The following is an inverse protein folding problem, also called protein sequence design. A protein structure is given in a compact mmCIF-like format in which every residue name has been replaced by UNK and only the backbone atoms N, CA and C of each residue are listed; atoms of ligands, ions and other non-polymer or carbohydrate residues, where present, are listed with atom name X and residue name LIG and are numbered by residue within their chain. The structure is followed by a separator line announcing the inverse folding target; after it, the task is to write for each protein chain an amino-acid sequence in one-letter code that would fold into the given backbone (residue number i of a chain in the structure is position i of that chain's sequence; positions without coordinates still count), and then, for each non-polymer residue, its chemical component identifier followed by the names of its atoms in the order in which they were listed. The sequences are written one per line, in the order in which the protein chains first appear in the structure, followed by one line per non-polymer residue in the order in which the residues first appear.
data_IF_869922989056
#
_entry.id   IF_869922989056
#
_cell.length_a   1.000
_cell.length_b   1.000
_cell.length_c   1.000
_cell.angle_alpha   90.00
_cell.angle_beta   90.00
_cell.angle_gamma   90.00
#
_symmetry.space_group_name_H-M   'P 1'
#
loop_
_entity.id
_entity.type
_entity.pdbx_description
1 polymer ?
#
# COMPACT_ATOMS: atom_id res chain seq x y z
N UNK A 1 -16.41 -3.35 -7.58
CA UNK A 1 -15.64 -2.81 -6.29
C UNK A 1 -14.37 -3.34 -5.88
N UNK A 2 -14.24 -5.02 -6.18
CA UNK A 2 -13.10 -5.36 -5.74
C UNK A 2 -11.34 -5.10 -6.70
N UNK A 3 -11.91 -5.16 -8.05
CA UNK A 3 -10.91 -5.03 -9.17
C UNK A 3 -9.77 -4.06 -8.87
N UNK A 4 -10.25 -2.60 -8.82
CA UNK A 4 -10.34 -1.25 -8.60
C UNK A 4 -9.49 -1.92 -7.62
N UNK A 5 -9.51 -2.10 -6.35
CA UNK A 5 -8.74 -2.37 -4.74
C UNK A 5 -7.68 -2.75 -5.08
N UNK A 6 -7.69 -4.07 -5.72
CA UNK A 6 -6.91 -4.80 -5.67
C UNK A 6 -5.23 -4.57 -7.32
N UNK A 7 -5.50 -3.61 -8.23
CA UNK A 7 -5.30 -2.94 -8.46
C UNK A 7 -4.75 -2.05 -8.02
N UNK A 8 -5.17 -0.97 -7.04
CA UNK A 8 -4.46 0.01 -6.42
C UNK A 8 -3.93 -0.59 -5.61
N UNK A 9 -3.90 -1.50 -4.65
CA UNK A 9 -2.88 -2.33 -3.76
C UNK A 9 -1.59 -2.72 -4.57
N UNK A 10 -2.05 -3.12 -5.87
CA UNK A 10 -0.34 -3.49 -6.37
C UNK A 10 0.56 -2.53 -6.95
N UNK A 11 0.02 -1.36 -7.51
CA UNK A 11 0.15 0.25 -7.88
C UNK A 11 1.16 0.59 -6.72
N UNK A 12 0.31 0.60 -5.46
CA UNK A 12 1.01 1.18 -3.79
C UNK A 12 2.14 0.38 -4.06
N UNK A 13 2.21 -0.97 -4.03
CA UNK A 13 3.28 -2.06 -4.08
C UNK A 13 4.73 -1.64 -4.76
N UNK A 14 4.08 -0.97 -5.77
CA UNK A 14 5.20 -0.86 -6.83
C UNK A 14 5.54 0.44 -7.02
N UNK A 15 4.66 1.55 -6.53
CA UNK A 15 5.57 2.53 -5.93
C UNK A 15 6.37 3.07 -5.08
N UNK A 16 6.16 2.31 -3.85
CA UNK A 16 7.17 1.90 -2.54
C UNK A 16 8.30 1.45 -3.18
N UNK A 17 8.05 0.30 -3.82
CA UNK A 17 9.69 -0.26 -4.26
C UNK A 17 10.23 0.68 -5.28
N UNK A 18 9.56 1.41 -6.59
CA UNK A 18 9.77 2.29 -7.13
C UNK A 18 10.85 3.40 -6.14
N UNK A 19 10.26 4.13 -4.94
CA UNK A 19 10.55 5.38 -4.53
C UNK A 19 11.92 4.40 -3.53
N UNK A 20 11.73 3.01 -3.15
CA UNK A 20 13.63 2.68 -2.59
C UNK A 20 14.35 2.10 -3.75
N UNK A 21 14.18 2.21 -4.65
CA UNK A 21 14.81 2.02 -5.52
C UNK A 21 15.57 3.38 -6.06
N UNK A 22 14.55 4.20 -6.24
CA UNK A 22 15.62 5.68 -6.53
C UNK A 22 15.49 6.46 -5.62
N UNK A 23 15.63 6.32 -4.30
CA UNK A 23 16.58 6.94 -3.24
C UNK A 23 17.36 5.89 -3.21
N UNK A 24 17.60 4.44 -3.53
CA UNK A 24 19.05 4.33 -3.44
C UNK A 24 19.72 4.70 -4.72
N UNK A 25 19.55 4.87 -5.78
CA UNK A 25 20.31 5.57 -7.08
C UNK A 25 20.97 7.07 -6.68
N UNK A 26 19.84 7.82 -6.28
CA UNK A 26 19.92 8.60 -5.73
C UNK A 26 21.35 9.04 -4.62
N UNK A 27 21.03 8.16 -3.58
CA UNK A 27 22.01 8.19 -2.39
C UNK A 27 23.56 7.84 -3.08
N UNK A 28 23.56 6.81 -4.21
CA UNK A 28 24.94 6.81 -4.77
C UNK A 28 25.01 7.60 -5.61
N UNK A 29 24.56 8.41 -6.30
CA UNK A 29 25.00 9.68 -7.26
C UNK A 29 25.04 10.62 -5.90
N UNK A 30 24.71 11.09 -5.32
CA UNK A 30 24.68 12.02 -4.53
C UNK A 30 25.07 12.34 -3.41
N UNK A 31 24.95 11.09 -2.54
CA UNK A 31 25.60 10.27 -0.90
C UNK A 31 24.21 10.74 -0.57
N UNK A 32 24.74 9.70 0.61
CA UNK A 32 23.21 8.77 1.48
C UNK A 32 23.06 10.11 2.48
N UNK A 33 23.84 10.81 2.57
CA UNK A 33 24.01 11.46 3.88
C UNK A 33 22.82 13.01 3.73
N UNK A 34 21.96 13.11 2.54
CA UNK A 34 20.96 13.79 1.97
C UNK A 34 19.71 13.12 1.72
N UNK A 35 20.30 11.54 1.24
CA UNK A 35 19.03 10.98 0.80
C UNK A 35 18.68 9.86 1.99
N UNK A 36 19.01 9.64 2.91
CA UNK A 36 18.74 8.52 3.69
C UNK A 36 17.23 8.46 4.62
N UNK A 37 17.30 10.34 4.50
CA UNK A 37 15.77 10.31 5.13
C UNK A 37 14.73 9.78 4.55
N UNK A 38 14.79 10.18 3.25
CA UNK A 38 13.72 9.91 1.95
C UNK A 38 13.34 8.17 2.16
N UNK A 39 14.31 7.13 2.93
CA UNK A 39 13.79 5.86 3.20
C UNK A 39 13.12 5.68 4.15
N UNK A 40 12.33 6.45 5.03
CA UNK A 40 11.52 7.30 5.81
C UNK A 40 10.31 7.02 5.02
N UNK A 41 10.19 7.85 4.21
CA UNK A 41 9.05 8.28 2.66
C UNK A 41 8.66 6.24 2.46
N UNK A 42 9.52 5.64 1.99
CA UNK A 42 9.65 4.15 1.23
C UNK A 42 9.24 3.23 2.22
N UNK A 43 9.40 3.28 2.86
CA UNK A 43 9.18 2.57 4.18
C UNK A 43 7.63 3.11 5.26
N UNK A 44 7.06 4.14 4.86
CA UNK A 44 5.78 4.68 5.33
C UNK A 44 4.75 4.12 4.02
N UNK A 45 5.00 4.03 3.09
CA UNK A 45 4.26 3.53 2.09
C UNK A 45 4.26 2.19 2.22
N UNK A 46 5.17 1.03 2.59
CA UNK A 46 4.74 -0.21 2.63
C UNK A 46 4.03 -0.40 3.98
N UNK A 47 4.06 0.66 5.08
CA UNK A 47 3.39 0.30 6.11
C UNK A 47 2.10 0.73 5.77
N UNK A 48 1.90 1.68 4.77
CA UNK A 48 0.24 2.12 4.26
C UNK A 48 -0.35 1.10 3.46
N UNK A 49 0.15 0.20 2.39
CA UNK A 49 0.09 -1.05 2.00
C UNK A 49 -0.61 -2.17 2.67
N UNK A 50 -0.22 -2.25 3.83
CA UNK A 50 -0.03 -3.23 4.84
C UNK A 50 -1.21 -3.00 5.81
N UNK A 51 -1.67 -2.17 5.92
CA UNK A 51 -3.19 -0.91 6.63
C UNK A 51 -3.70 -1.13 5.78
N UNK A 52 -3.59 -0.53 4.44
CA UNK A 52 -5.22 -0.92 2.85
C UNK A 52 -5.12 -2.42 3.02
N UNK A 53 -4.25 -3.59 3.49
CA UNK A 53 -4.58 -4.90 2.93
C UNK A 53 -5.32 -5.13 4.13
N UNK A 54 -5.50 -4.88 5.70
CA UNK A 54 -6.14 -5.16 6.84
C UNK A 54 -7.65 -4.51 6.71
N UNK A 55 -7.25 -2.97 6.11
CA UNK A 55 -9.01 -2.88 5.85
C UNK A 55 -9.71 -3.08 5.01
N UNK A 56 -8.73 -3.58 3.95
CA UNK A 56 -9.84 -3.91 2.50
C UNK A 56 -10.44 -5.87 3.29
N UNK A 57 -9.69 -6.61 4.21
CA UNK A 57 -9.91 -7.54 4.79
C UNK A 57 -11.37 -7.66 5.45
N UNK A 58 -11.29 -6.24 6.33
CA UNK A 58 -12.19 -6.38 7.27
C UNK A 58 -13.40 -5.64 6.34
N UNK A 59 -13.26 -5.21 5.07
CA UNK A 59 -13.97 -4.81 4.22
C UNK A 59 -15.32 -5.56 3.66
N UNK A 60 -14.38 -6.92 3.19
CA UNK A 60 -15.20 -7.56 2.60
C UNK A 60 -16.02 -8.43 4.03
N UNK A 61 -15.46 -9.02 4.90
CA UNK A 61 -16.10 -9.88 6.16
C UNK A 61 -17.28 -8.96 6.04
N UNK A 62 -17.54 -7.29 6.41
CA UNK A 62 -18.51 -6.68 6.63
C UNK A 62 -19.76 -6.65 5.46
N UNK A 63 -19.09 -7.11 4.36
CA UNK A 63 -20.34 -6.47 3.17
C UNK A 63 -21.15 -8.45 3.01
N UNK A 64 -19.94 -9.36 3.25
CA UNK A 64 -20.56 -10.59 3.23
C UNK A 64 -21.88 -10.77 4.26
N UNK A 65 -21.48 -10.28 5.52
CA UNK A 65 -22.26 -10.23 6.36
C UNK A 65 -23.65 -9.15 6.08
N UNK A 66 -23.48 -8.01 5.85
CA UNK A 66 -24.64 -7.19 5.07
C UNK A 66 -25.21 -8.15 3.64
N UNK A 67 -24.43 -9.00 3.10
CA UNK A 67 -25.22 -9.86 1.96
C UNK A 67 -26.15 -10.73 2.95
N UNK A 68 -25.36 -11.06 3.77
CA UNK A 68 -26.60 -12.19 4.02
C UNK A 68 -28.03 -11.89 5.16
N UNK A 69 -27.81 -10.79 5.87
CA UNK A 69 -28.94 -9.68 6.49
C UNK A 69 -30.02 -9.77 5.18
N UNK A 70 -29.53 -9.12 3.79
CA UNK A 70 -30.12 -8.63 2.78
C UNK A 70 -31.11 -10.04 2.13
N UNK A 71 -30.18 -11.29 2.34
CA UNK A 71 -30.93 -12.34 1.64
C UNK A 71 -31.62 -13.02 2.95
N UNK A 72 -31.94 -12.14 3.79
CA UNK A 72 -32.92 -13.13 4.69
C UNK A 72 -33.87 -12.24 4.98
N UNK A 73 -33.93 -10.90 4.31
CA UNK A 73 -35.28 -10.24 4.23
C UNK A 73 -36.42 -10.68 3.15
#
# INVERSE_FOLDING_TARGET
METYNKIMMKVLLFVGITIFVGVTVLGVIDGFERWSAYYFLGFFILVLYLIRRAMMKRMIKHQEFLNEQNKKK
#
